data_IF_713071331960
#
_entry.id   IF_713071331960
#
_cell.length_a   1.000
_cell.length_b   1.000
_cell.length_c   1.000
_cell.angle_alpha   90.00
_cell.angle_beta   90.00
_cell.angle_gamma   90.00
#
_symmetry.space_group_name_H-M   'P 1'
#
loop_
_entity.id
_entity.type
_entity.pdbx_description
1 polymer ?
#
# COMPACT_ATOMS: atom_id res chain seq x y z
N UNK A 1 -19.82 46.68 17.26
CA UNK A 1 -18.78 45.93 16.48
C UNK A 1 -19.75 44.81 16.04
N UNK A 2 -19.80 44.10 14.80
CA UNK A 2 -20.61 43.03 14.59
C UNK A 2 -19.00 41.58 14.83
N UNK A 3 -19.38 40.86 14.63
CA UNK A 3 -18.45 39.42 14.66
C UNK A 3 -18.79 38.42 13.34
N UNK A 4 -17.93 39.11 12.32
CA UNK A 4 -17.75 37.65 11.18
C UNK A 4 -17.78 36.98 11.76
N UNK A 5 -18.51 35.73 11.21
CA UNK A 5 -18.70 34.87 11.25
C UNK A 5 -18.72 33.93 10.05
N UNK A 6 -17.37 33.77 10.00
CA UNK A 6 -16.67 33.09 8.73
C UNK A 6 -17.37 31.96 8.36
N UNK A 7 -18.59 31.63 7.53
CA UNK A 7 -18.95 30.26 6.94
C UNK A 7 -17.82 29.58 6.16
N UNK A 8 -16.66 28.74 6.57
CA UNK A 8 -15.87 27.95 5.71
C UNK A 8 -16.34 27.51 4.72
N UNK A 9 -16.26 27.04 3.67
CA UNK A 9 -16.86 26.12 3.01
C UNK A 9 -15.86 24.85 3.04
N UNK A 10 -16.29 23.79 4.21
CA UNK A 10 -15.25 22.44 4.45
C UNK A 10 -15.59 21.59 3.43
N UNK A 11 -14.70 22.00 2.30
CA UNK A 11 -14.16 21.32 1.10
C UNK A 11 -13.41 20.34 1.92
N UNK A 12 -14.30 18.59 2.38
CA UNK A 12 -13.76 18.19 2.89
C UNK A 12 -12.84 17.23 1.34
N UNK A 13 -11.57 17.40 1.76
CA UNK A 13 -10.48 17.12 0.69
C UNK A 13 -10.84 15.44 0.70
N UNK A 14 -11.51 15.45 -0.68
CA UNK A 14 -11.60 13.95 -1.10
C UNK A 14 -9.76 13.67 -0.83
N UNK A 15 -9.65 12.10 -0.17
CA UNK A 15 -8.20 12.06 -0.33
C UNK A 15 -7.60 11.12 -1.28
N UNK A 16 -6.97 12.13 -1.87
CA UNK A 16 -6.22 12.03 -3.09
C UNK A 16 -5.55 10.59 -2.95
N UNK A 17 -6.19 9.45 -3.92
CA UNK A 17 -5.73 8.59 -4.13
C UNK A 17 -4.12 8.66 -4.74
N UNK A 18 -3.19 8.07 -4.38
CA UNK A 18 -2.09 8.33 -4.47
C UNK A 18 -1.30 7.25 -4.25
N UNK A 19 -0.88 6.60 -5.25
CA UNK A 19 -0.01 5.49 -5.49
C UNK A 19 1.36 6.81 -6.22
N UNK A 20 2.40 6.57 -5.30
CA UNK A 20 3.20 7.25 -5.68
C UNK A 20 4.33 6.88 -7.13
N UNK A 21 4.30 7.76 -7.53
CA UNK A 21 5.40 7.84 -9.03
C UNK A 21 6.40 8.89 -9.10
N UNK A 22 7.61 8.82 -9.97
CA UNK A 22 8.52 10.15 -10.07
C UNK A 22 7.69 11.07 -10.92
N UNK A 23 8.43 12.61 -9.78
CA UNK A 23 7.61 14.20 -10.57
C UNK A 23 6.83 14.55 -12.18
N UNK A 24 8.69 13.87 -12.30
CA UNK A 24 8.55 14.42 -13.80
C UNK A 24 7.86 13.08 -14.79
N UNK A 25 7.03 11.93 -14.14
CA UNK A 25 7.33 11.04 -14.71
C UNK A 25 5.51 11.25 -15.57
N UNK A 26 5.39 10.38 -17.23
CA UNK A 26 4.15 10.34 -17.83
C UNK A 26 2.94 9.68 -16.84
N UNK A 27 3.93 8.57 -16.06
CA UNK A 27 2.82 8.02 -15.07
C UNK A 27 2.26 8.62 -13.92
N UNK A 28 2.25 10.13 -13.28
CA UNK A 28 1.98 10.73 -11.92
C UNK A 28 0.75 11.30 -12.43
N UNK A 29 -0.01 11.55 -13.16
CA UNK A 29 -1.25 11.87 -13.81
C UNK A 29 -1.91 10.58 -13.16
N UNK A 30 -1.79 9.16 -13.96
CA UNK A 30 -2.19 7.68 -13.76
C UNK A 30 -2.29 7.65 -12.16
N UNK A 31 -0.84 7.42 -11.54
CA UNK A 31 -0.75 7.13 -10.34
C UNK A 31 -1.75 8.02 -8.84
N UNK A 32 -1.75 9.27 -9.65
CA UNK A 32 -2.54 9.95 -8.72
C UNK A 32 -1.99 11.22 -7.72
N UNK A 33 -0.62 11.65 -8.36
CA UNK A 33 -0.05 12.48 -7.63
C UNK A 33 1.44 11.89 -7.41
N UNK A 34 2.28 12.99 -6.24
CA UNK A 34 3.29 13.02 -5.66
C UNK A 34 3.45 12.65 -4.54
N UNK A 35 1.94 12.48 -3.95
CA UNK A 35 1.67 11.91 -2.48
C UNK A 35 2.02 10.72 -2.10
N UNK A 36 2.38 10.17 -0.89
CA UNK A 36 2.85 9.12 -0.30
C UNK A 36 1.58 7.79 -0.76
N UNK A 37 2.66 6.12 -1.37
CA UNK A 37 1.80 5.32 -1.26
C UNK A 37 1.33 5.18 0.43
N UNK A 38 0.15 4.38 0.79
CA UNK A 38 0.09 4.27 2.11
C UNK A 38 -0.95 3.12 2.01
N UNK A 39 -1.10 2.60 3.73
CA UNK A 39 -1.56 0.77 3.79
C UNK A 39 -2.84 1.06 2.74
N UNK A 40 -3.95 2.00 3.67
CA UNK A 40 -5.30 2.29 2.84
C UNK A 40 -5.05 2.14 1.04
N UNK A 41 -4.26 2.51 0.51
CA UNK A 41 -4.05 2.42 -0.38
C UNK A 41 -3.67 0.80 -1.39
N UNK A 42 -2.92 0.13 -0.33
CA UNK A 42 -2.78 -1.26 -1.01
C UNK A 42 -3.84 -2.08 -1.44
N UNK A 43 -3.47 -3.41 -2.28
CA UNK A 43 -4.78 -4.34 -2.93
C UNK A 43 -4.32 -5.87 -2.23
N UNK A 44 -5.04 -6.05 -1.39
CA UNK A 44 -4.42 -7.46 -1.43
C UNK A 44 -5.35 -8.50 -1.56
N UNK A 45 -6.55 -8.13 -2.38
CA UNK A 45 -7.26 -9.14 -3.07
C UNK A 45 -7.08 -9.00 -4.85
N UNK A 46 -6.66 -9.74 -5.38
CA UNK A 46 -7.04 -10.12 -6.69
C UNK A 46 -8.19 -8.99 -7.41
N UNK A 47 -9.70 -9.58 -6.57
CA UNK A 47 -11.01 -8.74 -7.62
C UNK A 47 -10.40 -7.29 -7.79
N UNK A 48 -10.08 -6.90 -6.54
CA UNK A 48 -10.11 -5.55 -6.23
C UNK A 48 -9.47 -4.76 -7.26
N UNK A 49 -8.28 -4.99 -7.85
CA UNK A 49 -7.19 -4.52 -8.80
C UNK A 49 -8.43 -4.09 -9.91
N UNK A 50 -9.83 -4.40 -10.26
CA UNK A 50 -10.51 -4.52 -11.01
C UNK A 50 -11.76 -3.73 -10.47
N UNK A 51 -12.14 -3.89 -9.54
CA UNK A 51 -13.79 -3.44 -8.95
C UNK A 51 -13.77 -2.29 -8.16
N UNK A 52 -12.27 -1.63 -7.74
CA UNK A 52 -12.37 -0.54 -6.66
C UNK A 52 -11.48 0.61 -7.02
N UNK A 53 -11.83 1.87 -6.98
CA UNK A 53 -11.27 3.03 -7.33
C UNK A 53 -9.75 2.93 -7.17
N UNK A 54 -9.55 2.52 -5.75
CA UNK A 54 -8.01 2.16 -5.25
C UNK A 54 -7.01 1.01 -6.42
N UNK A 55 -7.56 0.35 -6.72
CA UNK A 55 -6.82 -1.10 -7.51
C UNK A 55 -7.05 -0.48 -8.82
N UNK A 56 -7.79 -0.05 -9.04
CA UNK A 56 -7.71 0.84 -10.84
C UNK A 56 -6.42 1.81 -10.92
N UNK A 57 -6.70 2.83 -9.63
CA UNK A 57 -5.15 3.32 -9.70
C UNK A 57 -4.30 2.54 -10.16
N UNK A 58 -4.11 1.80 -8.25
CA UNK A 58 -2.87 0.70 -8.64
C UNK A 58 -2.51 0.20 -9.84
N UNK A 59 -3.33 -0.42 -10.27
CA UNK A 59 -3.26 -1.35 -11.98
C UNK A 59 -2.48 -0.19 -12.56
N UNK A 60 -3.28 0.50 -12.77
CA UNK A 60 -3.12 1.60 -13.94
C UNK A 60 -1.54 2.04 -13.83
N UNK A 61 -1.37 2.80 -12.48
CA UNK A 61 -0.48 2.74 -11.94
C UNK A 61 1.49 2.19 -12.56
N UNK A 62 0.85 1.07 -11.96
CA UNK A 62 2.12 0.17 -12.03
C UNK A 62 2.06 -0.54 -13.37
N UNK A 63 1.20 -0.48 -14.01
CA UNK A 63 1.56 -0.97 -15.45
C UNK A 63 2.24 0.17 -16.31
N UNK A 64 1.95 1.55 -16.26
CA UNK A 64 2.23 2.48 -16.66
C UNK A 64 3.91 2.47 -16.34
N UNK A 65 4.44 2.54 -15.11
CA UNK A 65 5.69 3.05 -14.35
C UNK A 65 6.60 1.42 -14.96
N UNK A 66 5.64 0.45 -15.03
CA UNK A 66 6.58 -0.95 -15.56
C UNK A 66 7.03 -0.49 -17.25
N UNK A 67 6.81 0.26 -18.06
CA UNK A 67 7.59 0.44 -19.01
C UNK A 67 8.14 1.65 -18.98
N UNK A 68 7.90 2.91 -18.26
CA UNK A 68 8.47 3.81 -17.94
C UNK A 68 10.33 4.19 -17.66
N UNK A 69 10.73 4.98 -18.44
CA UNK A 69 12.08 5.18 -18.80
C UNK A 69 12.81 6.45 -17.51
N UNK A 70 11.12 7.00 -16.50
CA UNK A 70 11.61 8.17 -16.18
C UNK A 70 12.80 7.94 -14.99
N UNK A 71 13.57 8.87 -14.68
CA UNK A 71 14.91 8.40 -13.91
C UNK A 71 15.45 10.06 -13.35
N UNK A 72 15.68 10.19 -11.99
CA UNK A 72 15.42 11.32 -11.32
C UNK A 72 16.77 11.49 -10.46
N UNK A 73 16.78 10.65 -10.20
CA UNK A 73 18.16 10.17 -9.02
C UNK A 73 18.02 8.34 -8.57
N UNK A 74 18.77 8.53 -7.91
CA UNK A 74 19.09 6.23 -7.46
C UNK A 74 18.21 6.12 -6.32
N UNK A 75 17.37 7.49 -5.63
CA UNK A 75 16.42 6.96 -4.91
C UNK A 75 14.58 7.26 -5.33
N UNK A 76 14.94 7.75 -6.87
CA UNK A 76 13.72 8.74 -7.32
C UNK A 76 13.67 8.41 -8.93
N UNK A 77 12.94 7.34 -9.37
CA UNK A 77 12.69 6.94 -10.70
C UNK A 77 11.48 5.41 -10.63
N UNK A 78 10.86 5.86 -12.17
CA UNK A 78 9.91 4.99 -12.00
C UNK A 78 10.21 3.80 -11.82
N UNK A 79 11.45 2.57 -12.43
CA UNK A 79 11.84 1.39 -11.18
C UNK A 79 11.34 1.42 -9.98
N UNK A 80 12.11 2.81 -9.38
CA UNK A 80 12.17 2.47 -7.92
C UNK A 80 10.90 2.63 -7.30
N UNK A 81 9.82 3.44 -7.68
CA UNK A 81 8.28 3.53 -7.24
C UNK A 81 7.87 2.08 -7.71
N UNK A 82 7.73 1.92 -8.85
CA UNK A 82 7.38 0.44 -9.88
C UNK A 82 7.71 -0.29 -8.43
N UNK A 83 8.76 -1.12 -8.07
CA UNK A 83 9.48 -2.16 -7.50
C UNK A 83 8.98 -1.77 -6.01
N UNK A 84 9.11 -0.28 -5.62
CA UNK A 84 8.45 0.31 -3.84
C UNK A 84 7.01 -0.42 -3.77
N UNK A 85 6.10 -0.21 -4.48
CA UNK A 85 4.76 -0.14 -4.41
C UNK A 85 4.42 -1.74 -4.33
N UNK A 86 4.79 -2.38 -5.40
CA UNK A 86 5.09 -3.89 -5.06
C UNK A 86 5.45 -4.57 -4.16
N UNK A 87 6.49 -3.89 -3.54
CA UNK A 87 7.16 -4.16 -1.61
C UNK A 87 6.50 -4.25 -1.09
N UNK A 88 5.74 -2.97 -0.90
CA UNK A 88 4.56 -2.43 -0.43
C UNK A 88 3.82 -3.23 -0.05
N UNK A 89 2.55 -3.27 -1.22
CA UNK A 89 2.32 -4.56 -0.95
C UNK A 89 2.41 -5.58 -0.44
N UNK A 90 3.09 -6.73 -0.83
CA UNK A 90 3.44 -7.79 -0.25
C UNK A 90 4.14 -7.30 1.54
N UNK A 91 4.55 -6.80 1.65
CA UNK A 91 4.66 -6.17 2.84
C UNK A 91 3.31 -6.19 3.87
N UNK A 92 2.63 -5.13 3.52
CA UNK A 92 1.48 -5.22 4.33
C UNK A 92 0.30 -6.75 3.96
N UNK A 93 -0.09 -6.84 2.97
CA UNK A 93 -1.02 -8.04 2.88
C UNK A 93 -0.23 -9.65 3.03
N UNK A 94 0.99 -9.44 3.18
CA UNK A 94 2.01 -10.74 3.36
C UNK A 94 2.34 -11.33 4.81
N UNK A 95 2.61 -9.91 5.35
CA UNK A 95 3.95 -9.94 6.38
C UNK A 95 3.96 -8.85 7.36
N UNK A 96 2.46 -8.10 7.51
CA UNK A 96 1.99 -7.64 8.63
C UNK A 96 1.39 -8.41 9.70
N UNK A 97 1.39 -8.18 10.61
CA UNK A 97 0.86 -8.98 11.89
C UNK A 97 -0.51 -9.10 12.10
N UNK A 98 -1.51 -8.91 11.35
CA UNK A 98 -2.37 -9.31 10.98
C UNK A 98 -2.68 -10.33 9.54
N UNK A 99 -1.95 -10.97 8.84
CA UNK A 99 -1.70 -11.50 7.86
C UNK A 99 -1.85 -12.75 7.97
N UNK A 100 -2.17 -13.65 9.26
CA UNK A 100 -1.90 -15.00 9.45
C UNK A 100 -2.77 -16.03 8.40
N UNK A 101 -4.12 -15.33 8.00
CA UNK A 101 -4.70 -15.82 6.65
C UNK A 101 -4.40 -15.17 5.61
N UNK A 102 -3.18 -14.39 5.08
CA UNK A 102 -3.33 -14.49 3.97
C UNK A 102 -1.82 -15.53 3.63
N UNK A 103 -1.13 -15.93 4.73
CA UNK A 103 0.16 -16.87 4.76
C UNK A 103 -0.55 -18.06 4.53
N UNK A 104 -1.19 -18.67 4.91
CA UNK A 104 -2.15 -20.37 5.06
C UNK A 104 -2.16 -20.69 3.74
N UNK A 105 -1.97 -21.55 2.85
CA UNK A 105 -1.54 -22.88 3.54
C UNK A 105 0.33 -22.38 3.09
N UNK A 106 1.26 -21.40 2.68
CA UNK A 106 2.43 -21.16 1.99
C UNK A 106 3.26 -20.62 3.39
N UNK A 107 3.14 -20.70 4.59
CA UNK A 107 3.81 -20.54 5.30
C UNK A 107 5.62 -20.94 5.48
N UNK A 108 5.55 -22.00 5.05
CA UNK A 108 7.36 -22.94 4.97
C UNK A 108 8.03 -22.21 3.69
N UNK A 109 7.09 -21.56 3.04
CA UNK A 109 7.76 -21.04 1.75
C UNK A 109 7.88 -19.74 1.97
N UNK A 110 7.02 -18.88 2.08
CA UNK A 110 6.96 -17.02 2.59
C UNK A 110 7.59 -17.00 4.14
N UNK A 111 7.52 -17.22 5.14
CA UNK A 111 8.13 -17.01 6.48
C UNK A 111 9.83 -16.86 6.38
N UNK A 112 10.45 -17.59 5.75
CA UNK A 112 11.73 -17.28 5.54
C UNK A 112 12.39 -15.26 5.00
N UNK A 113 10.89 -15.46 3.95
CA UNK A 113 11.21 -14.06 3.68
C UNK A 113 11.27 -12.38 4.26
N UNK A 114 9.63 -13.44 5.64
CA UNK A 114 9.51 -11.71 6.70
C UNK A 114 11.03 -11.06 6.76
N UNK A 115 11.87 -11.31 6.91
CA UNK A 115 12.75 -9.97 7.28
C UNK A 115 12.89 -9.51 6.01
N UNK A 116 12.75 -9.65 5.16
CA UNK A 116 13.39 -8.63 4.12
C UNK A 116 11.94 -7.72 3.17
N UNK A 117 10.80 -8.29 4.15
CA UNK A 117 9.67 -7.41 4.09
C UNK A 117 9.37 -6.60 5.34
N UNK A 118 10.17 -6.71 5.98
CA UNK A 118 10.09 -5.62 7.66
C UNK A 118 10.14 -4.20 7.02
N UNK A 119 11.34 -3.86 6.49
CA UNK A 119 11.57 -2.11 6.16
C UNK A 119 11.00 -1.99 5.06
N UNK A 120 10.23 -0.98 5.92
CA UNK A 120 9.94 0.52 4.27
C UNK A 120 11.20 1.14 4.05
N UNK A 121 10.80 1.31 2.60
CA UNK A 121 11.66 1.77 2.06
C UNK A 121 11.85 3.75 1.81
N UNK A 122 10.16 4.15 2.45
CA UNK A 122 9.99 5.33 2.45
C UNK A 122 10.85 6.17 3.63
N UNK A 123 11.55 6.91 3.20
CA UNK A 123 12.05 7.95 3.74
C UNK A 123 13.67 7.60 4.85
N UNK A 124 14.26 6.79 4.39
CA UNK A 124 15.19 5.26 4.43
C UNK A 124 16.15 5.31 3.61
N UNK A 125 16.15 6.19 2.45
CA UNK A 125 17.26 6.20 1.18
C UNK A 125 17.49 4.71 1.30
N UNK A 126 16.79 3.70 1.07
CA UNK A 126 17.34 2.13 0.67
C UNK A 126 17.57 1.99 -0.85
N UNK A 127 18.44 1.32 -0.85
CA UNK A 127 19.13 1.17 -1.88
C UNK A 127 17.98 0.25 -2.73
N UNK A 128 17.54 0.39 -4.31
CA UNK A 128 16.46 0.04 -4.74
C UNK A 128 16.84 -1.66 -4.97
N UNK A 129 17.75 -2.44 -5.33
CA UNK A 129 18.01 -3.54 -5.26
C UNK A 129 18.34 -4.66 -3.95
N UNK A 130 18.57 -3.59 -2.49
CA UNK A 130 19.01 -4.12 -1.05
C UNK A 130 18.41 -5.42 -0.53
N UNK A 131 16.74 -5.51 -1.68
CA UNK A 131 15.98 -6.36 -0.42
C UNK A 131 16.40 -7.61 -1.05
N UNK A 132 17.55 -8.16 -2.43
CA UNK A 132 18.31 -9.29 -3.15
C UNK A 132 19.00 -9.58 -2.02
N UNK A 133 20.05 -8.86 -1.50
CA UNK A 133 21.29 -9.37 -0.16
C UNK A 133 20.40 -9.54 1.16
N UNK A 134 19.49 -8.86 1.61
CA UNK A 134 18.88 -9.11 3.07
C UNK A 134 19.09 -10.19 3.62
N UNK A 135 19.38 -10.84 4.59
CA UNK A 135 19.16 -12.02 5.32
C UNK A 135 19.73 -12.75 4.84
N UNK A 136 21.23 -13.08 4.61
CA UNK A 136 21.94 -13.69 3.96
C UNK A 136 20.76 -14.08 2.16
N UNK A 137 20.72 -13.31 1.39
CA UNK A 137 19.86 -13.63 0.18
C UNK A 137 18.77 -14.27 0.76
N UNK A 138 18.02 -14.04 1.26
CA UNK A 138 16.86 -14.51 1.55
C UNK A 138 15.71 -14.54 0.44
N UNK A 139 15.58 -13.63 -0.08
CA UNK A 139 14.96 -13.14 -1.46
C UNK A 139 15.14 -14.17 -2.56
N UNK A 140 16.16 -14.19 -2.93
CA UNK A 140 16.31 -14.87 -4.56
C UNK A 140 16.30 -16.43 -3.77
N UNK A 141 16.62 -16.61 -2.96
CA UNK A 141 16.37 -18.38 -2.22
C UNK A 141 14.76 -19.04 -2.35
N UNK A 142 14.17 -17.83 -1.78
CA UNK A 142 12.61 -18.34 -1.81
C UNK A 142 11.23 -17.54 -1.77
N UNK A 143 11.93 -16.33 -3.04
CA UNK A 143 10.71 -16.14 -3.70
C UNK A 143 10.11 -16.35 -4.62
N UNK A 144 10.80 -17.54 -5.39
CA UNK A 144 10.15 -18.40 -6.19
C UNK A 144 9.40 -19.34 -5.66
N UNK A 145 9.47 -20.23 -4.84
CA UNK A 145 8.37 -21.23 -3.43
C UNK A 145 7.43 -20.57 -3.19
N UNK A 146 7.47 -19.27 -2.30
CA UNK A 146 6.67 -18.26 -2.04
C UNK A 146 5.16 -17.83 -3.42
N UNK A 147 6.32 -17.21 -4.34
CA UNK A 147 5.53 -16.71 -5.69
C UNK A 147 4.26 -17.98 -6.03
N UNK A 148 4.77 -18.95 -5.92
CA UNK A 148 3.84 -20.26 -6.94
C UNK A 148 2.74 -20.63 -5.48
N UNK A 149 3.21 -20.56 -4.57
CA UNK A 149 2.03 -20.81 -3.37
C UNK A 149 0.89 -19.81 -3.28
N UNK A 150 0.86 -18.78 -3.42
CA UNK A 150 0.58 -17.51 -3.79
C UNK A 150 -0.44 -17.30 -4.87
N UNK A 151 0.60 -17.48 -5.85
CA UNK A 151 -0.70 -18.04 -7.07
C UNK A 151 -1.76 -19.28 -7.09
N UNK A 152 -1.09 -20.13 -6.82
CA UNK A 152 -1.87 -21.35 -6.07
C UNK A 152 -3.30 -20.94 -5.22
N UNK A 153 -3.06 -20.17 -4.24
CA UNK A 153 -3.86 -19.01 -3.56
C UNK A 153 -5.21 -18.30 -4.12
N UNK A 154 -6.58 -18.70 -4.14
CA UNK A 154 -7.36 -17.88 -4.33
C UNK A 154 -7.38 -16.81 -4.03
N UNK A 155 -7.51 -15.50 -4.35
CA UNK A 155 -7.66 -13.85 -4.28
C UNK A 155 -6.00 -14.09 -4.34
N UNK A 156 -5.18 -14.12 -4.30
CA UNK A 156 -3.64 -13.86 -3.98
C UNK A 156 -2.62 -13.60 -5.01
N UNK A 157 -3.03 -14.13 -6.52
CA UNK A 157 -1.72 -14.28 -7.80
C UNK A 157 -1.41 -13.02 -7.93
N UNK A 158 -1.94 -11.70 -7.57
CA UNK A 158 -1.12 -10.58 -8.08
C UNK A 158 -0.32 -10.31 -7.37
N UNK A 159 -0.42 -11.10 -6.29
CA UNK A 159 0.70 -11.22 -4.51
C UNK A 159 1.81 -12.00 -5.43
N UNK A 160 1.54 -13.57 -6.06
CA UNK A 160 2.62 -13.91 -6.27
C UNK A 160 3.25 -13.21 -7.67
N UNK A 161 2.10 -12.67 -8.52
CA UNK A 161 2.95 -11.92 -9.72
C UNK A 161 3.84 -10.79 -9.90
N UNK A 162 3.43 -10.07 -8.30
CA UNK A 162 4.33 -9.05 -7.91
C UNK A 162 5.58 -9.70 -7.23
N UNK A 163 5.97 -10.65 -6.62
CA UNK A 163 6.78 -11.83 -6.11
C UNK A 163 7.86 -12.29 -6.78
N UNK A 164 6.96 -12.83 -8.44
CA UNK A 164 7.82 -13.24 -9.38
C UNK A 164 8.61 -11.93 -10.18
N UNK A 165 7.90 -10.48 -10.54
CA UNK A 165 8.02 -9.41 -10.84
C UNK A 165 9.55 -9.12 -10.25
N UNK A 166 9.52 -9.11 -9.09
CA UNK A 166 10.71 -8.62 -8.11
C UNK A 166 11.75 -9.87 -7.71
N UNK A 167 11.56 -10.55 -8.66
CA UNK A 167 12.50 -11.78 -8.62
C UNK A 167 13.05 -11.51 -9.63
N UNK A 168 12.43 -11.04 -11.18
CA UNK A 168 13.29 -10.97 -12.33
C UNK A 168 14.35 -9.63 -12.34
N UNK A 169 13.60 -8.55 -10.99
CA UNK A 169 14.20 -7.45 -11.03
C UNK A 169 15.33 -7.35 -10.24
N UNK A 170 15.52 -8.29 -9.54
CA UNK A 170 16.54 -8.19 -8.31
C UNK A 170 17.38 -9.68 -9.36
N UNK A 171 17.31 -10.65 -10.27
CA UNK A 171 18.51 -11.16 -11.03
C UNK A 171 18.85 -10.21 -12.04
N UNK A 172 17.88 -9.22 -12.87
CA UNK A 172 18.14 -8.19 -13.81
C UNK A 172 19.09 -7.06 -13.75
N UNK A 173 18.55 -6.79 -12.24
CA UNK A 173 18.90 -5.20 -11.62
C UNK A 173 19.46 -4.33 -12.73
N UNK A 174 17.90 -3.49 -13.68
CA UNK A 174 17.72 -2.96 -14.66
C UNK A 174 18.12 -1.50 -14.38
N UNK A 175 18.47 -0.63 -15.04
CA UNK A 175 19.58 0.61 -14.86
C UNK A 175 19.08 1.68 -15.38
N UNK A 176 17.90 2.11 -14.50
CA UNK A 176 17.12 3.63 -14.85
C UNK A 176 18.14 4.91 -15.29
N UNK A 177 19.27 4.54 -14.95
CA UNK A 177 19.87 5.98 -15.95
C UNK A 177 20.33 5.42 -17.46
N UNK A 178 19.94 4.32 -17.79
CA UNK A 178 20.34 4.08 -19.28
C UNK A 178 19.18 3.68 -20.01
N UNK A 179 18.07 4.17 -19.57
CA UNK A 179 16.67 3.64 -19.92
C UNK A 179 16.14 2.81 -20.17
N UNK A 180 16.83 1.48 -19.60
CA UNK A 180 16.39 -0.01 -18.63
C UNK A 180 15.30 0.24 -18.10
N UNK A 181 14.08 -1.04 -18.47
CA UNK A 181 12.86 -1.34 -17.29
C UNK A 181 13.35 -2.93 -16.85
N UNK A 182 12.12 -2.72 -15.93
CA UNK A 182 12.04 -3.93 -15.35
C UNK A 182 11.25 -5.47 -16.49
N UNK A 183 11.96 -6.65 -16.42
CA UNK A 183 11.45 -7.64 -17.82
C UNK A 183 10.49 -8.14 -16.69
N UNK A 184 9.19 -8.09 -17.19
CA UNK A 184 8.06 -8.81 -16.35
C UNK A 184 8.40 -10.59 -16.53
N UNK A 185 8.45 -11.03 -15.51
CA UNK A 185 8.38 -12.52 -15.41
C UNK A 185 7.14 -12.71 -16.25
N UNK A 186 5.98 -12.54 -15.94
CA UNK A 186 4.29 -12.58 -16.35
C UNK A 186 3.82 -11.14 -16.21
N UNK A 187 2.57 -10.88 -16.90
CA UNK A 187 1.80 -9.99 -16.61
C UNK A 187 1.58 -9.83 -14.91
N UNK A 188 1.70 -8.52 -14.48
CA UNK A 188 1.27 -8.41 -13.36
C UNK A 188 -0.25 -8.63 -12.74
N UNK A 189 -0.85 -8.30 -13.02
CA UNK A 189 -2.41 -8.89 -13.32
C UNK A 189 -3.31 -9.78 -13.81
N UNK A 190 -2.77 -10.90 -14.06
CA UNK A 190 -2.45 -11.94 -14.79
C UNK A 190 -2.95 -13.22 -13.62
N UNK A 191 -4.93 -13.81 -13.62
CA UNK A 191 -5.40 -14.41 -12.98
C UNK A 191 -4.89 -15.74 -13.62
N UNK A 192 -4.83 -16.03 -14.91
CA UNK A 192 -4.40 -17.38 -15.12
C UNK A 192 -3.33 -18.41 -14.54
N UNK A 193 -3.91 -19.57 -14.10
CA UNK A 193 -3.30 -20.31 -13.33
C UNK A 193 -2.25 -20.81 -14.84
N UNK A 194 -1.20 -20.22 -15.55
CA UNK A 194 -0.35 -20.57 -16.20
C UNK A 194 0.60 -21.22 -15.45
N UNK A 195 0.89 -22.81 -15.68
CA UNK A 195 1.92 -23.35 -15.59
C UNK A 195 3.19 -23.05 -16.71
N UNK A 196 4.40 -22.65 -15.98
CA UNK A 196 5.23 -21.96 -16.66
C UNK A 196 5.62 -22.11 -17.78
N UNK A 197 5.31 -21.10 -18.70
CA UNK A 197 5.40 -20.56 -19.95
C UNK A 197 6.27 -19.84 -20.01
N UNK A 198 7.80 -19.73 -20.30
CA UNK A 198 8.81 -18.67 -20.81
C UNK A 198 8.53 -17.89 -21.90
N UNK A 199 8.37 -16.55 -20.95
CA UNK A 199 8.04 -15.26 -22.49
C UNK A 199 9.13 -15.50 -23.23
N UNK A 200 9.09 -15.56 -24.36
CA UNK A 200 10.44 -14.96 -25.30
C UNK A 200 9.59 -13.82 -26.18
N UNK A 201 10.20 -12.76 -25.47
CA UNK A 201 10.04 -11.84 -26.48
C UNK A 201 10.62 -11.49 -28.14
N UNK A 202 9.55 -11.59 -28.56
CA UNK A 202 9.92 -11.18 -30.16
C UNK A 202 9.92 -9.64 -30.38
N UNK A 203 10.84 -9.49 -30.05
CA UNK A 203 11.02 -7.93 -30.83
C UNK A 203 10.96 -7.96 -32.63
N UNK A 204 9.43 -7.40 -32.75
CA UNK A 204 9.30 -6.99 -34.07
C UNK A 204 10.19 -5.90 -35.39
N UNK A 205 10.89 -6.37 -36.17
CA UNK A 205 11.51 -5.16 -36.90
C UNK A 205 10.43 -4.81 -38.19
N UNK A 206 10.17 -3.95 -38.41
CA UNK A 206 9.27 -3.04 -39.67
C UNK A 206 10.05 -3.73 -41.46
N UNK A 207 9.02 -4.58 -42.09
CA UNK A 207 9.42 -4.87 -42.90
C UNK A 207 7.91 -4.83 -44.21
N UNK A 208 7.71 -4.10 -44.76
CA UNK A 208 6.34 -4.35 -45.55
C UNK A 208 6.52 -5.20 -46.83
N UNK A 209 5.45 -6.11 -46.84
CA UNK A 209 5.30 -7.36 -48.19
C UNK A 209 3.95 -7.69 -48.26
N UNK A 210 3.53 -7.29 -49.47
CA UNK A 210 2.11 -7.67 -50.04
C UNK A 210 2.27 -9.30 -50.37
N UNK A 211 1.20 -10.22 -50.22
CA UNK A 211 0.97 -11.16 -50.24
C UNK A 211 -0.53 -11.42 -50.25
N UNK A 212 -1.09 -11.70 -51.18
CA UNK A 212 -3.06 -12.34 -50.67
C UNK A 212 -2.81 -13.86 -51.11
N UNK A 213 -3.55 -14.58 -50.35
CA UNK A 213 -4.24 -15.82 -50.41
C UNK A 213 -5.03 -16.37 -49.34
N UNK A 214 -6.03 -17.25 -49.79
CA UNK A 214 -7.50 -16.98 -49.11
C UNK A 214 -7.82 -18.48 -48.72
N UNK A 215 -7.86 -19.03 -47.26
CA UNK A 215 -8.64 -20.26 -46.74
C UNK A 215 -8.92 -19.98 -45.27
N UNK A 216 -9.92 -19.90 -45.20
CA UNK A 216 -10.98 -20.30 -43.85
C UNK A 216 -11.38 -21.54 -44.09
N UNK A 217 -11.78 -21.90 -42.70
CA UNK A 217 -12.53 -21.93 -42.06
C UNK A 217 -13.04 -21.59 -40.55
N UNK A 218 -13.72 -20.94 -39.51
CA UNK A 218 -14.88 -21.13 -38.67
C UNK A 218 -14.31 -21.65 -37.24
N UNK A 219 -14.21 -21.16 -36.52
CA UNK A 219 -14.58 -21.31 -34.85
C UNK A 219 -15.21 -20.48 -33.97
N UNK A 220 -16.17 -20.44 -33.49
CA UNK A 220 -16.92 -19.88 -32.26
C UNK A 220 -16.73 -18.52 -31.75
N UNK A 221 -18.15 -18.00 -31.61
CA UNK A 221 -18.14 -16.68 -30.96
C UNK A 221 -18.14 -16.70 -29.69
N UNK A 222 -17.14 -15.71 -29.08
CA UNK A 222 -18.02 -15.53 -27.01
C UNK A 222 -18.37 -13.96 -27.35
N UNK A 223 -19.84 -13.99 -27.37
CA UNK A 223 -20.32 -12.67 -26.69
C UNK A 223 -19.77 -12.03 -25.98
N UNK A 224 -19.02 -10.56 -25.99
CA UNK A 224 -18.50 -9.58 -25.06
C UNK A 224 -19.71 -8.88 -24.94
N UNK A 225 -20.22 -8.93 -23.53
CA UNK A 225 -21.25 -8.01 -23.15
C UNK A 225 -20.96 -7.14 -22.90
N UNK A 226 -20.39 -5.82 -23.81
CA UNK A 226 -20.36 -4.48 -23.79
C UNK A 226 -21.56 -3.63 -23.28
N UNK A 227 -21.36 -3.08 -22.35
CA UNK A 227 -22.13 -1.84 -22.05
C UNK A 227 -22.91 -0.88 -23.63
N UNK A 228 -23.87 -0.96 -24.23
CA UNK A 228 -24.43 -0.35 -25.15
C UNK A 228 -23.86 0.89 -24.89
N UNK A 229 -23.90 1.85 -26.25
CA UNK A 229 -23.93 3.36 -26.05
C UNK A 229 -24.60 3.76 -25.33
N UNK A 230 -25.87 3.15 -25.56
CA UNK A 230 -26.99 3.67 -25.09
C UNK A 230 -27.02 3.99 -23.77
N UNK A 231 -26.17 3.03 -22.95
CA UNK A 231 -25.98 2.65 -21.85
C UNK A 231 -25.53 4.09 -21.14
N UNK A 232 -24.03 3.98 -21.73
CA UNK A 232 -23.15 4.96 -21.81
C UNK A 232 -23.72 6.52 -21.75
N UNK A 233 -24.30 6.56 -22.94
CA UNK A 233 -25.14 7.68 -22.81
C UNK A 233 -26.27 8.10 -22.36
N UNK A 234 -26.89 7.41 -21.70
CA UNK A 234 -27.68 7.81 -20.39
C UNK A 234 -27.25 8.40 -19.22
N UNK A 235 -26.12 7.60 -18.96
CA UNK A 235 -25.43 8.32 -17.56
C UNK A 235 -24.70 9.95 -17.67
N UNK A 236 -24.17 9.97 -18.46
CA UNK A 236 -23.77 11.45 -19.20
C UNK A 236 -25.00 12.84 -18.78
N UNK A 237 -26.09 12.56 -19.17
CA UNK A 237 -27.24 13.47 -18.95
C UNK A 237 -27.93 13.30 -17.89
N UNK A 238 -27.96 12.54 -16.85
CA UNK A 238 -28.54 11.95 -15.95
C UNK A 238 -28.01 12.74 -14.67
N UNK A 239 -26.65 12.95 -15.03
CA UNK A 239 -25.22 13.25 -14.12
C UNK A 239 -25.85 15.09 -13.77
N UNK A 240 -25.95 15.97 -14.89
CA UNK A 240 -26.10 17.28 -15.42
C UNK A 240 -27.41 17.90 -14.74
N UNK A 241 -28.45 16.85 -14.90
CA UNK A 241 -29.73 17.09 -14.59
C UNK A 241 -30.17 16.84 -12.95
N UNK A 242 -29.20 16.19 -12.63
CA UNK A 242 -29.30 16.16 -11.02
C UNK A 242 -28.32 17.24 -10.24
N UNK A 243 -27.28 17.53 -10.60
CA UNK A 243 -26.61 18.75 -10.13
C UNK A 243 -27.42 19.81 -10.06
N UNK A 244 -28.12 20.18 -11.38
CA UNK A 244 -29.37 21.65 -11.21
C UNK A 244 -30.10 21.30 -10.52
N UNK A 245 -31.08 20.24 -10.11
CA UNK A 245 -32.24 19.82 -9.54
C UNK A 245 -31.90 20.22 -8.30
N UNK A 246 -30.49 19.40 -7.65
CA UNK A 246 -29.95 19.76 -6.12
C UNK A 246 -29.59 20.92 -5.99
N UNK A 247 -28.79 21.88 -6.35
CA UNK A 247 -29.11 23.17 -6.36
C UNK A 247 -29.71 24.01 -6.10
N UNK A 248 -30.52 23.86 -7.12
CA UNK A 248 -31.93 24.71 -6.94
C UNK A 248 -32.96 24.13 -5.69
N UNK A 249 -33.05 22.89 -5.02
CA UNK A 249 -33.76 22.76 -4.18
C UNK A 249 -32.76 23.09 -2.65
N UNK A 250 -31.62 23.24 -2.61
CA UNK A 250 -30.44 23.74 -1.88
C UNK A 250 -31.13 25.45 -1.51
N UNK A 251 -31.38 26.11 -2.56
CA UNK A 251 -31.63 27.40 -3.25
C UNK A 251 -32.83 27.30 -1.89
N UNK A 252 -34.02 26.97 -2.48
CA UNK A 252 -35.11 26.76 -2.16
C UNK A 252 -35.10 26.95 -0.92
N UNK A 253 -34.62 25.93 -0.08
CA UNK A 253 -34.80 26.08 1.17
C UNK A 253 -33.66 27.14 2.17
N UNK A 254 -32.96 27.42 1.26
CA UNK A 254 -31.84 28.56 2.09
C UNK A 254 -32.66 29.98 2.01
N UNK A 255 -33.46 29.88 1.21
CA UNK A 255 -34.19 31.32 0.82
C UNK A 255 -35.61 31.22 1.62
N UNK A 256 -36.32 30.22 1.74
CA UNK A 256 -37.17 29.64 2.67
C UNK A 256 -36.86 29.82 4.06
N UNK A 257 -35.25 29.28 4.61
CA UNK A 257 -34.97 29.59 6.07
C UNK A 257 -34.92 30.97 6.25
N UNK A 258 -34.64 31.77 5.76
CA UNK A 258 -33.92 33.13 5.70
C UNK A 258 -35.17 34.03 6.00
N UNK A 259 -37.07 33.61 5.25
CA UNK A 259 -37.55 34.66 5.42
C UNK A 259 -38.68 33.97 7.14
N UNK A 260 -38.18 32.64 7.83
CA UNK A 260 -38.52 32.99 8.67
C UNK A 260 -37.79 33.68 10.14
N UNK A 261 -36.47 33.94 9.42
CA UNK A 261 -35.28 34.60 10.77
C UNK A 261 -35.88 35.94 10.95
N UNK A 262 -37.01 36.78 10.35
CA UNK A 262 -37.02 38.09 10.72
C UNK A 262 -38.16 38.46 11.70
N UNK A 263 -38.99 37.16 11.81
CA UNK A 263 -39.97 37.54 13.58
C UNK A 263 -39.62 37.46 14.89
N UNK A 264 -38.25 37.55 15.35
CA UNK A 264 -37.58 37.28 16.72
C UNK A 264 -36.76 38.09 16.57
N UNK A 265 -36.90 39.22 17.21
CA UNK A 265 -36.32 40.18 17.98
C UNK A 265 -36.89 41.31 18.89
N UNK A 266 -37.12 40.71 19.58
CA UNK A 266 -38.09 42.08 20.92
C UNK A 266 -37.41 41.73 22.29
N UNK A 267 -36.68 41.47 22.59
CA UNK A 267 -35.76 41.92 24.13
C UNK A 267 -34.54 42.46 24.14
N UNK A 268 -34.41 44.51 24.99
CA UNK A 268 -33.41 44.69 25.36
C UNK A 268 -32.23 44.41 26.22
N UNK A 269 -31.19 44.34 26.55
CA UNK A 269 -30.40 43.88 27.25
C UNK A 269 -29.79 44.73 28.88
N UNK A 270 -29.94 44.00 29.34
CA UNK A 270 -29.67 44.70 31.59
C UNK A 270 -27.98 44.61 31.37
N UNK A 271 -27.82 45.75 32.09
CA UNK A 271 -26.14 46.55 32.20
C UNK A 271 -25.10 45.66 33.14
N UNK A 272 -23.61 46.17 33.50
CA UNK A 272 -22.59 45.08 33.33
C UNK A 272 -22.01 45.70 34.94
N UNK A 273 -21.06 44.49 35.44
CA UNK A 273 -20.23 44.39 36.64
C UNK A 273 -20.35 43.57 37.41
N UNK A 274 -19.43 42.99 38.22
CA UNK A 274 -17.79 43.86 38.51
C UNK A 274 -16.73 42.57 38.38
N UNK A 275 -15.34 42.96 38.36
CA UNK A 275 -14.45 42.13 39.09
C UNK A 275 -14.54 41.93 40.80
N UNK A 276 -14.27 40.00 40.83
CA UNK A 276 -13.47 40.07 42.27
C UNK A 276 -12.75 38.75 42.60
N UNK A 277 -11.38 38.32 42.86
CA UNK A 277 -11.23 36.97 43.08
C UNK A 277 -11.17 36.77 44.57
N UNK A 278 -11.46 35.16 44.46
CA UNK A 278 -12.01 34.47 46.17
C UNK A 278 -10.96 32.97 45.89
N UNK A 279 -10.04 32.80 46.50
CA UNK A 279 -9.96 31.31 47.87
C UNK A 279 -11.38 31.35 48.40
N UNK A 280 -11.63 30.20 48.99
CA UNK A 280 -10.41 29.23 49.89
C UNK A 280 -10.51 27.65 49.30
N UNK A 281 -10.26 27.09 50.02
CA UNK A 281 -9.70 26.57 51.24
C UNK A 281 -8.98 25.10 51.43
N UNK A 282 -8.01 24.72 52.58
CA UNK A 282 -7.77 23.91 53.20
C UNK A 282 -8.34 23.30 54.06
N UNK A 283 -7.96 21.99 54.07
CA UNK A 283 -8.58 21.05 55.25
C UNK A 283 -7.68 19.82 55.15
N UNK A 284 -7.73 19.59 56.64
CA UNK A 284 -5.87 18.77 57.34
C UNK A 284 -5.99 16.96 56.61
N UNK A 285 -4.98 16.74 56.94
CA UNK A 285 -4.49 15.24 57.93
C UNK A 285 -2.98 15.06 57.94
N UNK A 286 -2.66 15.33 58.97
CA UNK A 286 -0.89 15.28 59.43
C UNK A 286 -1.12 13.42 59.15
N UNK A 287 -0.26 12.87 59.93
CA UNK A 287 0.89 12.73 60.29
C UNK A 287 2.16 11.79 59.57
N UNK A 288 3.42 11.93 59.69
CA UNK A 288 4.43 11.16 59.99
C UNK A 288 5.70 11.75 59.70
N UNK A 289 6.23 12.43 60.78
CA UNK A 289 8.21 12.99 61.07
C UNK A 289 8.86 11.43 60.93
N UNK A 290 9.63 11.28 60.23
CA UNK A 290 10.94 12.56 59.63
C UNK A 290 12.12 11.62 59.49
N UNK A 291 12.69 13.04 58.55
CA UNK A 291 14.61 12.85 58.63
C UNK A 291 15.27 12.14 58.06
N UNK A 292 16.60 12.12 57.51
CA UNK A 292 17.07 13.10 56.17
C UNK A 292 18.09 12.01 55.69
N UNK A 293 18.56 12.56 54.84
CA UNK A 293 19.90 13.22 54.23
C UNK A 293 20.08 11.91 52.97
N UNK A 294 19.99 12.80 51.61
CA UNK A 294 21.62 12.66 50.17
C UNK A 294 22.59 11.64 49.99
N UNK A 295 22.61 11.77 49.01
CA UNK A 295 23.88 11.22 48.31
C UNK A 295 25.21 10.97 49.29
N UNK A 296 25.95 9.98 48.95
CA UNK A 296 26.75 9.40 47.44
C UNK A 296 27.75 8.06 48.08
N UNK A 297 28.25 7.79 46.92
CA UNK A 297 28.16 6.64 46.03
C UNK A 297 29.07 5.34 46.12
N UNK A 298 28.63 4.23 45.24
CA UNK A 298 29.38 3.35 44.93
C UNK A 298 28.89 1.72 46.10
N UNK A 299 27.78 1.34 45.25
CA UNK A 299 28.37 -0.22 44.66
C UNK A 299 27.88 -0.61 43.74
N UNK A 300 28.98 -1.56 43.16
CA UNK A 300 28.14 -2.73 41.95
C UNK A 300 27.54 -3.64 42.62
N UNK A 301 26.39 -4.39 41.97
CA UNK A 301 25.98 -5.67 42.28
C UNK A 301 26.16 -6.68 41.60
N UNK A 302 26.91 -7.81 41.31
CA UNK A 302 27.46 -8.82 40.49
C UNK A 302 25.67 -9.48 40.59
N UNK A 303 26.20 -10.54 38.77
CA UNK A 303 24.74 -11.50 39.13
C UNK A 303 25.19 -12.85 40.12
N UNK A 304 23.92 -13.65 40.67
CA UNK A 304 24.13 -15.18 41.21
C UNK A 304 24.20 -16.10 40.20
N UNK A 305 25.27 -16.52 40.31
CA UNK A 305 26.15 -17.93 40.21
C UNK A 305 24.78 -19.05 39.57
N UNK A 306 24.91 -19.84 39.34
CA UNK A 306 24.41 -20.72 38.56
C UNK A 306 24.58 -22.00 39.22
N UNK A 307 25.50 -23.45 40.11
CA UNK A 307 26.18 -24.41 39.85
C UNK A 307 25.89 -25.57 40.25
N UNK A 308 26.43 -26.45 40.34
CA UNK A 308 25.90 -27.93 41.21
C UNK A 308 24.86 -28.84 40.26
N UNK A 309 24.73 -30.12 39.76
CA UNK A 309 25.81 -30.82 40.06
C UNK A 309 25.84 -31.97 39.36
N UNK A 310 27.03 -32.72 38.91
CA UNK A 310 26.73 -33.80 37.97
C UNK A 310 26.91 -35.30 38.67
N UNK A 311 26.74 -36.23 38.13
CA UNK A 311 27.28 -37.52 37.90
C UNK A 311 27.41 -38.12 36.92
N UNK A 312 28.02 -39.35 36.35
CA UNK A 312 28.51 -39.90 35.09
C UNK A 312 28.50 -41.49 34.94
N UNK A 313 28.56 -42.17 33.57
CA UNK A 313 28.66 -43.24 33.39
C UNK A 313 28.01 -43.28 31.91
N UNK A 314 28.94 -43.24 30.96
CA UNK A 314 29.26 -44.87 30.12
C UNK A 314 28.18 -45.86 29.90
N UNK A 315 28.23 -45.69 28.40
CA UNK A 315 28.67 -46.91 27.73
C UNK A 315 28.79 -46.69 26.00
N UNK A 316 29.30 -47.49 25.17
CA UNK A 316 29.57 -48.06 24.31
C UNK A 316 28.43 -47.80 23.30
N UNK A 317 28.44 -47.20 21.98
CA UNK A 317 27.75 -47.87 20.88
C UNK A 317 28.64 -48.17 19.54
N UNK A 318 28.76 -49.37 19.08
CA UNK A 318 28.92 -49.90 17.90
C UNK A 318 28.15 -49.59 16.64
N UNK A 319 29.18 -49.81 15.52
CA UNK A 319 28.50 -49.66 14.10
C UNK A 319 27.27 -51.33 14.04
N UNK A 320 26.52 -50.93 12.98
CA UNK A 320 27.15 -51.82 11.91
C UNK A 320 26.70 -51.27 10.53
N UNK A 321 27.63 -51.72 9.47
CA UNK A 321 27.03 -51.40 8.14
C UNK A 321 26.66 -52.62 7.59
N UNK A 322 25.89 -51.82 6.36
CA UNK A 322 25.30 -52.36 4.50
C UNK A 322 24.14 -53.53 4.80
N UNK A 323 23.02 -52.95 3.96
CA UNK A 323 23.17 -54.16 2.53
C UNK A 323 22.97 -52.93 1.44
#
# INVERSE_FOLDING_TARGET
MAKLVALGLLLWAIPALAVIATVNSPCLSICGGTDKTVDDELICNDGDYNSTVKGLTMKNCLLCESTSTTYSNQFNSDIYWFIFNQKYTIQVCVYADTASTSLSPCESQCLPLKPVFRTLWWGHNVSLYNYCTQNSNAFPTYASGCSECLRGKAGSKVLGNFMDNMASACETQPNATKGETVTLARPLFDLSVATNSTATSTAATTATGTGTSTSSPTSTASSSSGLSAGAAAGIGVGAGAGVILVGALVWVLFRRRRRAAQQSQMYPPAAPGGHDYAQPMQQEASYATGYPVERDPSRLVEAPDSNEQKPAGTWAAELPSNH
#
